data_IF_115567573694
#
_entry.id   IF_115567573694
#
_cell.length_a   1.000
_cell.length_b   1.000
_cell.length_c   1.000
_cell.angle_alpha   90.00
_cell.angle_beta   90.00
_cell.angle_gamma   90.00
#
_symmetry.space_group_name_H-M   'P 1'
#
loop_
_entity.id
_entity.type
_entity.pdbx_description
1 polymer ?
#
# COMPACT_ATOMS: atom_id res chain seq x y z
N UNK A 1 29.45 47.10 -11.80
CA UNK A 1 29.69 45.49 -12.61
C UNK A 1 29.93 45.07 -10.81
N UNK A 2 28.34 44.23 -10.79
CA UNK A 2 28.57 43.70 -9.48
C UNK A 2 28.60 41.71 -10.28
N UNK A 3 29.52 41.00 -10.18
CA UNK A 3 29.44 39.41 -10.13
C UNK A 3 28.73 38.98 -9.35
N UNK A 4 27.61 37.92 -10.02
CA UNK A 4 26.99 37.08 -9.24
C UNK A 4 27.62 36.11 -8.54
N UNK A 5 27.87 35.50 -7.64
CA UNK A 5 28.44 34.78 -6.63
C UNK A 5 28.63 33.05 -7.80
N UNK A 6 29.62 32.83 -7.83
CA UNK A 6 30.17 31.71 -8.46
C UNK A 6 29.37 30.34 -7.98
N UNK A 7 28.85 30.30 -6.67
CA UNK A 7 27.93 29.19 -5.76
C UNK A 7 27.13 28.51 -6.51
N UNK A 8 26.41 29.27 -7.10
CA UNK A 8 24.82 29.13 -7.97
C UNK A 8 25.43 28.46 -9.52
N UNK A 9 26.34 28.33 -9.93
CA UNK A 9 26.66 27.41 -11.05
C UNK A 9 26.74 25.43 -11.37
N UNK A 10 26.62 25.28 -10.28
CA UNK A 10 26.25 24.15 -9.65
C UNK A 10 24.41 24.00 -9.46
N UNK A 11 24.10 24.37 -9.76
CA UNK A 11 22.68 23.54 -10.11
C UNK A 11 22.85 23.07 -11.11
N UNK A 12 23.44 21.72 -11.01
CA UNK A 12 23.69 20.27 -11.49
C UNK A 12 22.33 20.30 -12.10
N UNK A 13 20.95 20.33 -12.86
CA UNK A 13 19.46 19.58 -13.18
C UNK A 13 19.85 18.43 -12.12
N UNK A 14 18.95 18.51 -10.82
CA UNK A 14 18.30 17.97 -10.75
C UNK A 14 17.41 17.28 -11.20
N UNK A 15 17.31 16.48 -12.01
CA UNK A 15 16.57 15.88 -12.87
C UNK A 15 15.09 14.97 -12.08
N UNK A 16 14.22 16.02 -11.83
CA UNK A 16 12.94 15.66 -10.71
C UNK A 16 11.83 15.21 -11.07
N UNK A 17 11.41 13.71 -10.75
CA UNK A 17 11.17 13.12 -11.80
C UNK A 17 9.52 14.22 -11.93
N UNK A 18 9.04 13.97 -13.19
CA UNK A 18 7.79 14.63 -13.40
C UNK A 18 6.75 13.78 -13.52
N UNK A 19 5.49 14.23 -12.24
CA UNK A 19 4.49 13.53 -12.49
C UNK A 19 3.49 13.74 -13.26
N UNK A 20 3.35 12.74 -14.26
CA UNK A 20 2.60 12.84 -15.32
C UNK A 20 0.71 12.34 -14.69
N UNK A 21 -0.42 13.09 -14.64
CA UNK A 21 -1.35 13.02 -14.43
C UNK A 21 -2.12 12.54 -15.69
N UNK A 22 -3.07 11.26 -15.39
CA UNK A 22 -3.85 11.14 -16.60
C UNK A 22 -5.60 10.83 -16.24
N UNK A 23 -6.25 10.77 -16.71
CA UNK A 23 -7.75 11.04 -16.77
C UNK A 23 -7.97 9.22 -17.91
N UNK A 24 -8.80 8.39 -17.14
CA UNK A 24 -9.49 7.47 -17.66
C UNK A 24 -10.34 6.55 -17.17
N UNK A 25 -11.34 6.14 -18.08
CA UNK A 25 -12.51 5.54 -17.56
C UNK A 25 -12.11 4.68 -16.39
N UNK A 26 -13.34 4.27 -15.47
CA UNK A 26 -13.03 3.41 -14.45
C UNK A 26 -12.83 2.38 -14.87
N UNK A 27 -13.34 1.77 -15.81
CA UNK A 27 -12.58 -0.11 -16.35
C UNK A 27 -11.03 -0.31 -16.75
N UNK A 28 -10.39 0.79 -16.90
CA UNK A 28 -9.40 0.91 -17.27
C UNK A 28 -8.49 0.90 -15.91
N UNK A 29 -8.90 2.33 -14.99
CA UNK A 29 -8.25 2.73 -13.47
C UNK A 29 -8.08 1.31 -12.56
N UNK A 30 -9.43 0.35 -12.67
CA UNK A 30 -9.46 -0.63 -12.08
C UNK A 30 -8.82 -2.07 -12.64
N UNK A 31 -8.68 -1.79 -14.22
CA UNK A 31 -7.60 -2.71 -14.44
C UNK A 31 -6.58 -2.72 -14.26
N UNK A 32 -5.92 -1.51 -14.06
CA UNK A 32 -4.63 -1.25 -13.78
C UNK A 32 -4.15 -1.18 -12.01
N UNK A 33 -5.03 -1.08 -11.27
CA UNK A 33 -5.08 -1.00 -10.05
C UNK A 33 -5.24 -2.89 -9.39
N UNK A 34 -5.84 -3.56 -10.13
CA UNK A 34 -5.84 -5.13 -9.87
C UNK A 34 -5.03 -5.52 -10.68
N UNK A 35 -4.31 -5.72 -11.79
CA UNK A 35 -3.27 -6.38 -11.93
C UNK A 35 -2.00 -5.32 -10.97
N UNK A 36 -1.82 -4.20 -10.60
CA UNK A 36 -0.84 -4.02 -9.36
C UNK A 36 -1.08 -4.82 -8.16
N UNK A 37 -2.01 -4.85 -7.50
CA UNK A 37 -2.30 -5.76 -6.45
C UNK A 37 -2.01 -7.52 -6.66
N UNK A 38 -2.22 -7.38 -8.04
CA UNK A 38 -1.79 -9.19 -7.77
C UNK A 38 -0.19 -9.46 -8.18
N UNK A 39 0.24 -8.25 -8.65
CA UNK A 39 2.17 -8.23 -8.95
C UNK A 39 2.60 -7.94 -7.55
N UNK A 40 2.12 -7.04 -6.51
CA UNK A 40 2.44 -6.70 -5.10
C UNK A 40 3.00 -5.53 -5.77
N UNK A 41 2.56 -4.60 -6.67
CA UNK A 41 2.88 -3.20 -6.91
C UNK A 41 2.14 -2.07 -6.86
N UNK A 42 2.36 -1.09 -6.52
CA UNK A 42 1.89 -0.04 -6.97
C UNK A 42 1.69 0.35 -8.09
N UNK A 43 0.10 1.07 -8.11
CA UNK A 43 -0.46 1.89 -9.33
C UNK A 43 0.58 2.10 -10.31
N UNK A 44 1.52 3.05 -9.78
CA UNK A 44 2.71 3.82 -10.46
C UNK A 44 3.23 2.90 -11.00
N UNK A 45 4.09 2.05 -10.10
CA UNK A 45 5.08 1.21 -10.79
C UNK A 45 4.67 0.10 -12.05
N UNK A 46 3.14 -0.50 -11.52
CA UNK A 46 2.41 -1.00 -12.79
C UNK A 46 2.49 -0.52 -14.17
N UNK A 47 2.09 1.14 -13.88
CA UNK A 47 2.45 1.75 -14.97
C UNK A 47 3.88 1.62 -15.58
N UNK A 48 4.63 1.84 -15.00
CA UNK A 48 6.33 1.78 -15.27
C UNK A 48 6.00 0.23 -15.99
N UNK A 49 5.78 -0.59 -15.20
CA UNK A 49 5.86 -2.41 -15.93
C UNK A 49 5.47 -1.95 -17.70
N UNK A 50 4.57 -1.80 -18.05
CA UNK A 50 3.78 -1.37 -19.21
C UNK A 50 4.24 -0.97 -19.71
N UNK A 51 5.33 0.42 -19.54
CA UNK A 51 5.69 0.94 -20.38
C UNK A 51 7.58 0.66 -20.18
N UNK A 52 7.63 -0.37 -19.97
CA UNK A 52 8.70 -0.75 -20.08
C UNK A 52 10.00 -0.07 -19.33
N UNK A 53 9.75 0.69 -18.20
CA UNK A 53 10.18 0.90 -17.35
C UNK A 53 10.63 0.03 -15.72
N UNK A 54 11.54 0.56 -15.27
CA UNK A 54 12.05 -0.17 -14.48
C UNK A 54 11.19 0.27 -12.81
N UNK A 55 10.24 -1.29 -12.72
CA UNK A 55 9.45 -0.77 -11.41
C UNK A 55 10.36 -1.26 -9.85
N UNK A 56 9.49 -0.42 -8.92
CA UNK A 56 10.24 -0.83 -7.84
C UNK A 56 8.85 -1.55 -6.60
N UNK A 57 9.49 -3.19 -6.41
CA UNK A 57 8.46 -3.56 -5.49
C UNK A 57 8.48 -3.23 -3.96
N UNK A 58 7.90 -2.66 -3.17
CA UNK A 58 7.87 -2.41 -2.05
C UNK A 58 7.88 -3.43 -0.98
N UNK A 59 9.10 -2.66 -0.31
CA UNK A 59 10.08 -3.74 0.68
C UNK A 59 9.39 -4.54 1.47
N UNK A 60 8.54 -3.74 1.78
CA UNK A 60 7.52 -4.73 2.83
C UNK A 60 5.74 -4.60 2.99
N UNK A 61 4.94 -5.36 2.43
CA UNK A 61 3.76 -5.20 2.61
C UNK A 61 3.35 -5.06 3.99
N UNK A 62 2.48 -4.42 4.42
CA UNK A 62 2.24 -3.16 5.75
C UNK A 62 0.54 -3.54 5.35
N UNK A 63 0.53 -4.00 6.60
CA UNK A 63 -1.60 -4.18 6.57
C UNK A 63 -1.95 -2.87 7.81
N UNK A 64 -2.38 -2.27 7.67
CA UNK A 64 -2.94 -1.16 8.89
C UNK A 64 -4.31 -0.93 9.02
N UNK A 65 -4.80 -1.18 10.53
CA UNK A 65 -6.16 -0.77 10.47
C UNK A 65 -6.33 0.62 11.65
N UNK A 66 -7.32 1.08 11.71
CA UNK A 66 -7.38 2.11 13.05
C UNK A 66 -8.13 1.91 13.89
N UNK A 67 -8.14 2.13 14.82
CA UNK A 67 -9.35 1.63 15.97
C UNK A 67 -9.81 2.71 17.05
N UNK A 68 -11.53 2.49 16.90
CA UNK A 68 -11.18 3.62 17.99
C UNK A 68 -11.99 3.00 19.38
N UNK A 69 -12.12 3.67 20.36
CA UNK A 69 -12.01 3.21 21.98
C UNK A 69 -13.86 2.14 22.04
N UNK A 70 -13.94 2.79 20.72
CA UNK A 70 -15.51 1.81 21.09
C UNK A 70 -15.19 0.48 19.65
N UNK A 71 -14.58 0.34 19.27
CA UNK A 71 -14.13 -0.92 18.38
C UNK A 71 -12.75 -1.55 19.64
N UNK A 72 -12.14 -1.29 20.27
CA UNK A 72 -11.47 -1.84 21.51
C UNK A 72 -12.70 -2.37 22.58
N UNK A 73 -13.64 -2.09 22.80
CA UNK A 73 -14.76 -2.24 23.49
C UNK A 73 -15.21 -3.68 22.56
N UNK A 74 -15.77 -3.38 21.34
CA UNK A 74 -16.61 -4.71 20.71
C UNK A 74 -15.39 -5.59 20.61
N UNK A 75 -13.71 -5.79 20.20
CA UNK A 75 -13.13 -6.41 20.45
C UNK A 75 -12.70 -7.27 21.30
N UNK A 76 -12.67 -6.26 23.01
CA UNK A 76 -13.09 -6.90 24.37
C UNK A 76 -13.90 -8.45 24.29
N UNK A 77 -15.33 -7.73 23.92
CA UNK A 77 -15.85 -8.69 24.17
C UNK A 77 -16.02 -9.78 23.23
N UNK A 78 -15.44 -9.49 22.06
CA UNK A 78 -15.79 -10.36 20.61
C UNK A 78 -14.22 -11.74 20.92
N UNK A 79 -13.53 -11.18 21.93
CA UNK A 79 -12.49 -11.78 22.25
C UNK A 79 -11.92 -12.67 23.40
N UNK A 80 -13.21 -11.89 24.42
CA UNK A 80 -12.99 -12.60 26.18
C UNK A 80 -12.25 -11.67 27.06
N UNK A 81 -11.61 -10.42 26.15
CA UNK A 81 -10.48 -9.78 26.78
C UNK A 81 -10.98 -8.32 27.09
N UNK A 82 -10.17 -7.25 28.46
CA UNK A 82 -10.19 -6.33 28.53
C UNK A 82 -9.90 -5.61 27.46
N UNK A 83 -11.28 -4.43 26.93
CA UNK A 83 -10.93 -3.26 26.15
C UNK A 83 -9.91 -2.88 26.67
N UNK A 84 -8.53 -2.17 27.62
CA UNK A 84 -7.74 -1.85 27.89
C UNK A 84 -6.01 -2.66 27.40
N UNK A 85 -6.67 -4.68 27.45
CA UNK A 85 -5.31 -5.02 26.98
C UNK A 85 -5.58 -5.18 25.50
N UNK A 86 -5.15 -4.16 25.20
CA UNK A 86 -4.08 -3.52 23.57
C UNK A 86 -3.52 -4.61 23.25
N UNK A 87 -2.59 -5.45 24.08
CA UNK A 87 -1.63 -5.93 23.34
C UNK A 87 -2.25 -7.74 22.95
N UNK A 88 -3.35 -8.25 23.82
CA UNK A 88 -3.95 -9.59 23.52
C UNK A 88 -4.53 -9.13 22.67
N UNK A 89 -5.58 -8.08 22.65
CA UNK A 89 -6.33 -7.86 21.15
C UNK A 89 -5.51 -8.04 19.96
N UNK A 90 -4.51 -7.39 20.05
CA UNK A 90 -3.41 -7.11 18.98
C UNK A 90 -2.96 -8.51 18.88
N UNK A 91 -2.53 -9.46 19.53
CA UNK A 91 -2.51 -11.14 19.09
C UNK A 91 -3.77 -11.59 18.05
N UNK A 92 -4.75 -11.69 19.13
CA UNK A 92 -6.02 -11.71 18.76
C UNK A 92 -6.36 -11.86 17.24
N UNK A 93 -6.34 -10.76 16.95
CA UNK A 93 -6.24 -10.08 15.63
C UNK A 93 -5.29 -10.41 14.64
N UNK A 94 -3.75 -10.35 14.92
CA UNK A 94 -3.14 -10.83 14.10
C UNK A 94 -3.42 -12.54 13.88
N UNK A 95 -3.97 -13.37 14.91
CA UNK A 95 -4.49 -14.67 14.84
C UNK A 95 -5.30 -15.08 13.65
N UNK A 96 -6.17 -14.14 13.65
CA UNK A 96 -7.59 -13.96 13.17
C UNK A 96 -7.15 -13.80 11.56
N UNK A 97 -6.18 -13.14 11.51
CA UNK A 97 -5.82 -12.40 10.16
C UNK A 97 -4.84 -13.59 8.99
N UNK A 98 -3.88 -14.46 9.98
CA UNK A 98 -3.28 -15.05 9.69
C UNK A 98 -4.47 -16.68 8.93
N UNK A 99 -5.27 -16.91 9.86
CA UNK A 99 -6.40 -17.32 9.67
C UNK A 99 -6.57 -17.37 8.71
N UNK A 100 -7.55 -16.05 8.37
CA UNK A 100 -7.92 -15.44 7.14
C UNK A 100 -7.59 -15.73 6.08
N UNK A 101 -6.01 -15.32 5.99
CA UNK A 101 -5.16 -15.70 4.65
C UNK A 101 -4.77 -17.00 4.41
N UNK A 102 -4.93 -17.89 5.45
CA UNK A 102 -5.10 -19.41 4.82
C UNK A 102 -6.54 -19.63 3.55
N UNK A 103 -7.82 -19.44 4.42
CA UNK A 103 -8.81 -19.43 4.09
C UNK A 103 -9.01 -19.13 2.87
N UNK A 104 -8.64 -17.61 2.36
CA UNK A 104 -8.43 -17.20 1.09
C UNK A 104 -7.42 -17.91 0.09
N UNK A 105 -6.21 -18.18 0.85
CA UNK A 105 -5.36 -18.82 -0.30
C UNK A 105 -5.85 -20.36 -0.79
N UNK A 106 -6.93 -21.01 0.36
CA UNK A 106 -7.53 -22.36 -0.06
C UNK A 106 -8.98 -22.44 -1.05
N UNK A 107 -9.29 -21.09 -1.51
CA UNK A 107 -10.32 -21.04 -2.11
C UNK A 107 -10.11 -21.35 -3.32
N UNK A 108 -11.25 -22.54 -4.20
CA UNK A 108 -10.71 -22.98 -5.48
C UNK A 108 -10.76 -21.70 -6.19
N UNK A 109 -9.72 -21.00 -7.27
CA UNK A 109 -9.73 -20.33 -7.67
C UNK A 109 -10.41 -20.48 -9.19
N UNK A 110 -12.06 -20.00 -8.86
CA UNK A 110 -12.70 -19.77 -10.01
C UNK A 110 -13.00 -18.76 -10.85
N UNK A 111 -11.72 -18.61 -11.49
CA UNK A 111 -12.15 -17.83 -12.32
C UNK A 111 -12.38 -18.61 -13.99
N UNK A 112 -14.06 -19.02 -14.27
CA UNK A 112 -14.12 -19.12 -15.90
C UNK A 112 -13.98 -17.71 -16.19
#
# INVERSE_FOLDING_TARGET
>A
MTDLPNKWKKSEKSLRAVQLAFEFNQHISDSIRTAASRHGLSPSDQIREVIGLKAKKPLRPRLTVSLSAQDYEHLGKRYGLSPDDKAGIRSAISEELIHFSQIENDKPNNKA
#
